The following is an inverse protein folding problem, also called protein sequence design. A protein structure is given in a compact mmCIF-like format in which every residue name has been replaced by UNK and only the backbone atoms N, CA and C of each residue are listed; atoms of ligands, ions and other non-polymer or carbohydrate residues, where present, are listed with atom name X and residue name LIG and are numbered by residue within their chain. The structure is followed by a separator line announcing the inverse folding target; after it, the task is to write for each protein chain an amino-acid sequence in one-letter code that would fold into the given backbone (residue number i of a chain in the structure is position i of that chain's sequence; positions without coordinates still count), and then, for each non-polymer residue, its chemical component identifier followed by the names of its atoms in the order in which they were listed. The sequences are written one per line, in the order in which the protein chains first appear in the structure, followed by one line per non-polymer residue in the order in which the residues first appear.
data_IF_669361904407
#
_entry.id   IF_669361904407
#
_cell.length_a   1.000
_cell.length_b   1.000
_cell.length_c   1.000
_cell.angle_alpha   90.00
_cell.angle_beta   90.00
_cell.angle_gamma   90.00
#
_symmetry.space_group_name_H-M   'P 1'
#
loop_
_entity.id
_entity.type
_entity.pdbx_description
1 polymer ?
#
# COMPACT_ATOMS: atom_id res chain seq x y z
N UNK A 1 -19.63 2.18 -41.30
CA UNK A 1 -19.26 0.73 -40.94
C UNK A 1 -17.31 0.66 -40.07
N UNK A 2 -16.98 1.54 -39.91
CA UNK A 2 -15.80 2.11 -39.55
C UNK A 2 -15.74 2.28 -38.53
N UNK A 3 -17.14 2.84 -37.94
CA UNK A 3 -16.92 3.58 -36.40
C UNK A 3 -18.08 2.14 -35.67
N UNK A 4 -18.68 1.39 -36.36
CA UNK A 4 -19.37 0.25 -35.71
C UNK A 4 -17.82 -0.86 -35.30
N UNK A 5 -17.17 -1.10 -35.73
CA UNK A 5 -15.74 -2.01 -35.90
C UNK A 5 -15.05 -0.96 -34.78
N UNK A 6 -14.81 0.38 -34.87
CA UNK A 6 -13.90 1.06 -33.30
C UNK A 6 -14.87 0.76 -32.26
N UNK A 7 -16.69 0.88 -32.15
CA UNK A 7 -17.07 0.40 -31.13
C UNK A 7 -16.92 -0.94 -30.33
N UNK A 8 -16.81 -1.82 -31.05
CA UNK A 8 -17.18 -3.36 -30.92
C UNK A 8 -14.90 -3.91 -30.68
N UNK A 9 -14.71 -3.14 -31.13
CA UNK A 9 -13.10 -3.48 -30.56
C UNK A 9 -13.04 -2.55 -28.99
N UNK A 10 -13.39 -1.67 -29.17
CA UNK A 10 -13.04 -0.46 -27.86
C UNK A 10 -13.73 -1.49 -26.73
N UNK A 11 -15.28 -1.74 -26.67
CA UNK A 11 -16.04 -2.54 -25.99
C UNK A 11 -15.30 -3.71 -25.52
N UNK A 12 -14.60 -4.37 -26.21
CA UNK A 12 -14.17 -5.68 -25.73
C UNK A 12 -12.74 -5.33 -25.00
N UNK A 13 -11.88 -4.46 -25.48
CA UNK A 13 -10.87 -3.81 -25.02
C UNK A 13 -11.25 -3.37 -23.26
N UNK A 14 -12.25 -2.47 -23.28
CA UNK A 14 -12.74 -2.09 -22.06
C UNK A 14 -13.28 -2.97 -20.63
N UNK A 15 -13.95 -4.41 -21.52
CA UNK A 15 -14.57 -5.65 -21.00
C UNK A 15 -13.66 -6.29 -20.21
N UNK A 16 -12.08 -6.38 -20.88
CA UNK A 16 -11.21 -6.65 -20.82
C UNK A 16 -10.10 -5.79 -19.79
N UNK A 17 -10.31 -5.08 -20.32
CA UNK A 17 -9.51 -4.04 -19.26
C UNK A 17 -10.04 -3.40 -17.71
N UNK A 18 -11.35 -4.00 -17.69
CA UNK A 18 -12.19 -3.21 -16.36
C UNK A 18 -12.20 -4.90 -15.55
N UNK A 19 -11.88 -6.04 -16.09
CA UNK A 19 -12.17 -7.25 -15.48
C UNK A 19 -10.82 -7.63 -14.94
N UNK A 20 -9.36 -7.27 -15.57
CA UNK A 20 -8.32 -7.36 -15.35
C UNK A 20 -7.95 -6.11 -14.32
N UNK A 21 -8.19 -5.15 -13.74
CA UNK A 21 -8.23 -3.91 -13.37
C UNK A 21 -8.99 -4.56 -11.74
N UNK A 22 -9.90 -5.41 -11.34
CA UNK A 22 -10.62 -5.36 -10.52
C UNK A 22 -10.14 -6.62 -10.40
N UNK A 23 -9.61 -7.80 -11.07
CA UNK A 23 -8.76 -9.29 -10.35
C UNK A 23 -7.46 -8.72 -9.54
N UNK A 24 -6.68 -7.50 -10.57
CA UNK A 24 -5.57 -7.61 -10.09
C UNK A 24 -5.20 -6.46 -9.38
N UNK A 25 -6.57 -5.48 -8.53
CA UNK A 25 -7.20 -4.65 -7.69
C UNK A 25 -7.04 -5.53 -6.15
N UNK A 26 -7.98 -6.25 -6.72
CA UNK A 26 -7.78 -7.18 -5.42
C UNK A 26 -6.60 -8.29 -4.86
N UNK A 27 -6.02 -8.83 -5.81
CA UNK A 27 -5.33 -9.62 -5.65
C UNK A 27 -3.59 -9.03 -4.75
N UNK A 28 -3.94 -7.52 -5.65
CA UNK A 28 -2.38 -6.74 -5.06
C UNK A 28 -2.74 -6.57 -3.68
N UNK A 29 -4.13 -5.67 -3.17
CA UNK A 29 -4.82 -5.54 -1.74
C UNK A 29 -4.07 -6.18 -0.97
N UNK A 30 -4.92 -7.41 -1.72
CA UNK A 30 -4.65 -8.41 -0.35
C UNK A 30 -2.96 -8.83 -0.09
N UNK A 31 -2.12 -9.03 -1.02
CA UNK A 31 -0.27 -8.68 -0.98
C UNK A 31 -0.11 -7.88 -0.19
N UNK A 32 -1.02 -6.79 -0.47
CA UNK A 32 0.04 -5.06 0.96
C UNK A 32 -0.88 -5.40 1.96
N UNK A 33 -1.94 -6.48 2.05
CA UNK A 33 -2.30 -6.44 3.60
C UNK A 33 -1.93 -7.16 4.29
N UNK A 34 -1.04 -8.23 3.80
CA UNK A 34 -0.33 -9.65 4.64
C UNK A 34 0.87 -8.91 5.82
N UNK A 35 1.79 -8.34 5.02
CA UNK A 35 2.84 -7.68 6.26
C UNK A 35 2.04 -6.86 6.81
N UNK A 36 1.16 -6.10 6.20
CA UNK A 36 0.46 -5.06 7.79
C UNK A 36 -0.38 -6.47 8.71
N UNK A 37 -1.28 -6.97 8.26
CA UNK A 37 -1.30 -8.41 9.35
C UNK A 37 -0.52 -8.84 10.40
N UNK A 38 0.68 -9.16 9.49
CA UNK A 38 1.98 -9.87 10.79
C UNK A 38 2.41 -8.30 11.36
N UNK A 39 2.91 -7.61 10.97
CA UNK A 39 3.07 -5.89 12.12
C UNK A 39 2.56 -5.55 12.92
N UNK A 40 0.76 -5.26 12.73
CA UNK A 40 0.38 -4.63 13.20
C UNK A 40 -0.63 -5.22 14.39
N UNK A 41 -0.75 -6.93 14.13
CA UNK A 41 -1.72 -7.22 14.26
C UNK A 41 -3.84 -7.02 14.68
N UNK A 42 -3.63 -6.67 13.08
CA UNK A 42 -5.02 -5.68 13.17
C UNK A 42 -6.06 -7.49 13.71
N UNK A 43 -7.18 -6.90 14.17
CA UNK A 43 -8.38 -7.57 14.67
C UNK A 43 -9.19 -7.75 12.97
N UNK A 44 -10.10 -8.68 12.89
CA UNK A 44 -10.88 -8.90 11.50
C UNK A 44 -12.04 -7.45 11.01
N UNK A 45 -12.59 -7.28 12.31
CA UNK A 45 -13.17 -6.12 11.86
C UNK A 45 -12.44 -4.13 11.07
N UNK A 46 -10.76 -4.72 11.76
CA UNK A 46 -10.50 -3.10 10.70
C UNK A 46 -9.55 -4.08 9.38
N UNK A 47 -9.55 -5.20 9.10
CA UNK A 47 -8.96 -5.51 8.02
C UNK A 47 -9.48 -4.70 6.44
N UNK A 48 -11.39 -4.98 6.69
CA UNK A 48 -11.79 -4.02 5.44
C UNK A 48 -11.89 -2.74 5.54
N UNK A 49 -11.51 -2.63 6.51
CA UNK A 49 -11.42 -0.60 6.44
C UNK A 49 -9.88 -0.47 5.96
N UNK A 50 -8.94 -1.24 6.21
CA UNK A 50 -7.39 -1.25 5.56
C UNK A 50 -7.65 -1.47 4.09
N UNK A 51 -8.51 -2.52 3.82
CA UNK A 51 -8.58 -3.06 2.55
C UNK A 51 -8.82 -1.58 1.62
N UNK A 52 -10.21 -0.89 2.18
CA UNK A 52 -10.47 -0.01 1.37
C UNK A 52 -9.26 1.33 1.46
N UNK A 53 -8.06 1.77 1.98
CA UNK A 53 -7.21 2.43 2.17
C UNK A 53 -5.71 1.73 1.39
N UNK A 54 -5.88 0.68 1.10
CA UNK A 54 -5.07 0.28 -0.26
C UNK A 54 -5.70 0.15 -0.91
N UNK A 55 -6.62 0.25 -1.48
CA UNK A 55 -7.38 -0.08 -2.58
C UNK A 55 -6.68 0.80 -3.82
N UNK A 56 -7.07 2.31 -3.60
CA UNK A 56 -6.54 3.43 -4.06
C UNK A 56 -5.56 3.28 -4.82
N UNK A 57 -4.15 3.09 -3.86
CA UNK A 57 -2.92 3.26 -4.14
C UNK A 57 -2.65 2.35 -4.68
N UNK A 58 -3.40 0.87 -4.29
CA UNK A 58 -3.06 -0.40 -5.51
C UNK A 58 -3.89 -0.26 -6.87
N UNK A 59 -4.84 0.45 -6.83
CA UNK A 59 -5.49 0.98 -8.31
C UNK A 59 -4.21 1.77 -9.17
N UNK A 60 -3.26 3.17 -8.52
CA UNK A 60 -2.75 3.68 -9.20
C UNK A 60 -1.65 2.92 -10.06
N UNK A 61 -1.25 1.64 -9.75
CA UNK A 61 -0.23 1.00 -10.23
C UNK A 61 -1.05 -0.29 -11.13
N UNK A 62 -1.95 -0.67 -10.73
CA UNK A 62 -3.03 -1.33 -11.54
C UNK A 62 -3.18 -1.07 -13.28
N UNK A 63 -3.66 0.44 -12.93
CA UNK A 63 -4.24 1.09 -14.16
C UNK A 63 -3.80 0.83 -14.96
N UNK A 64 -2.39 1.31 -15.56
CA UNK A 64 -1.32 0.60 -16.35
C UNK A 64 -1.24 -0.59 -16.88
N UNK A 65 -1.12 -1.07 -15.90
CA UNK A 65 -0.75 -2.84 -16.00
C UNK A 65 -1.89 -3.74 -16.65
N UNK A 66 -3.15 -3.16 -16.39
CA UNK A 66 -4.58 -3.85 -16.51
C UNK A 66 -5.16 -3.70 -18.23
N UNK A 67 -4.35 -2.05 -18.47
CA UNK A 67 -4.65 -1.42 -19.72
C UNK A 67 -3.39 -2.29 -21.07
N UNK A 68 -2.25 -2.35 -20.32
CA UNK A 68 -1.27 -3.25 -21.39
C UNK A 68 -1.77 -4.69 -21.15
N UNK A 69 -2.35 -5.24 -20.59
CA UNK A 69 -2.80 -6.41 -20.25
C UNK A 69 -3.71 -6.50 -21.72
N UNK A 70 -5.04 -6.10 -21.52
CA UNK A 70 -5.67 -6.08 -22.04
C UNK A 70 -6.18 -6.09 -23.38
N UNK A 71 -4.95 -4.91 -24.09
CA UNK A 71 -4.16 -5.15 -25.09
C UNK A 71 -3.85 -5.73 -25.88
N UNK A 72 -3.01 -6.89 -25.19
CA UNK A 72 -1.85 -7.62 -25.38
C UNK A 72 -2.64 -9.06 -24.99
N UNK A 73 -3.78 -9.02 -24.93
CA UNK A 73 -4.87 -10.24 -24.70
C UNK A 73 -5.95 -10.07 -26.00
N UNK A 74 -6.26 -8.99 -26.40
CA UNK A 74 -7.89 -8.87 -27.63
C UNK A 74 -6.70 -8.40 -28.72
N UNK A 75 -5.71 -7.71 -28.68
CA UNK A 75 -4.89 -7.61 -29.95
C UNK A 75 -4.00 -8.75 -30.10
N UNK A 76 -3.73 -10.08 -29.63
CA UNK A 76 -3.11 -11.59 -29.77
C UNK A 76 -4.32 -12.13 -30.03
N UNK A 77 -5.27 -11.93 -29.45
CA UNK A 77 -6.20 -13.04 -30.25
C UNK A 77 -7.15 -12.47 -31.42
N UNK A 78 -6.77 -11.03 -31.86
CA UNK A 78 -7.54 -10.88 -33.06
C UNK A 78 -6.41 -11.42 -34.14
N UNK A 79 -5.19 -10.94 -34.00
CA UNK A 79 -4.01 -11.68 -34.77
C UNK A 79 -3.85 -12.93 -35.02
N UNK A 80 -4.34 -13.78 -33.93
CA UNK A 80 -4.28 -15.46 -34.05
C UNK A 80 -5.82 -15.85 -34.41
N UNK A 81 -6.72 -15.08 -34.40
CA UNK A 81 -7.72 -15.59 -35.35
C UNK A 81 -7.78 -15.09 -36.92
N UNK A 82 -6.86 -14.12 -37.24
CA UNK A 82 -6.45 -13.69 -38.35
C UNK A 82 -7.27 -12.38 -39.06
N UNK A 83 -8.13 -12.39 -37.28
CA UNK A 83 -9.36 -11.10 -37.84
C UNK A 83 -8.46 -10.00 -38.33
N UNK A 84 -7.29 -9.75 -37.82
CA UNK A 84 -6.72 -8.56 -38.47
C UNK A 84 -6.37 -8.51 -39.40
N UNK A 85 -5.77 -9.59 -40.25
CA UNK A 85 -5.46 -9.98 -41.64
C UNK A 85 -6.99 -10.01 -43.05
N UNK A 86 -8.14 -10.55 -42.40
CA UNK A 86 -9.32 -10.01 -43.07
C UNK A 86 -9.69 -8.82 -42.91
N UNK A 87 -9.30 -8.22 -42.09
CA UNK A 87 -9.97 -6.57 -42.20
C UNK A 87 -8.86 -5.60 -42.73
N UNK A 88 -7.66 -6.07 -42.90
CA UNK A 88 -6.59 -5.50 -44.00
C UNK A 88 -6.67 -5.32 -45.74
N UNK A 89 -6.94 -6.84 -46.02
CA UNK A 89 -7.56 -7.83 -46.95
C UNK A 89 -9.10 -7.10 -47.43
N UNK A 90 -9.46 -6.28 -46.55
CA UNK A 90 -10.80 -5.53 -46.68
C UNK A 90 -10.53 -4.50 -46.97
N UNK A 91 -9.30 -3.77 -47.28
CA UNK A 91 -9.04 -2.15 -47.06
C UNK A 91 -8.79 -1.31 -45.78
N UNK A 92 -9.35 -1.87 -45.08
CA UNK A 92 -9.15 -1.09 -43.88
C UNK A 92 -7.66 -0.83 -43.02
N UNK A 93 -7.38 0.42 -42.97
CA UNK A 93 -6.00 1.20 -42.38
C UNK A 93 -5.68 0.37 -41.20
N UNK A 94 -4.52 -0.17 -40.88
CA UNK A 94 -3.96 -0.60 -39.44
C UNK A 94 -4.13 0.50 -38.90
N UNK A 95 -4.12 1.69 -38.78
CA UNK A 95 -4.68 2.99 -38.17
C UNK A 95 -5.60 2.61 -37.33
N UNK A 96 -6.74 2.68 -37.93
CA UNK A 96 -8.51 1.91 -37.98
C UNK A 96 -8.32 1.19 -36.77
N UNK A 97 -7.76 0.29 -36.31
CA UNK A 97 -7.97 -1.07 -35.74
C UNK A 97 -7.09 -0.70 -34.51
N UNK A 98 -6.15 0.29 -34.83
CA UNK A 98 -5.41 0.37 -33.10
C UNK A 98 -5.47 1.63 -32.43
N UNK A 99 -6.60 2.47 -33.29
CA UNK A 99 -7.13 3.86 -32.63
C UNK A 99 -8.12 3.55 -31.28
N UNK A 100 -9.28 2.39 -31.58
CA UNK A 100 -9.50 2.03 -29.99
C UNK A 100 -8.26 1.89 -28.94
N UNK A 101 -7.56 1.27 -28.95
CA UNK A 101 -6.67 0.87 -27.95
C UNK A 101 -5.29 2.28 -27.48
N UNK A 102 -5.67 3.40 -28.37
CA UNK A 102 -4.93 4.39 -28.25
C UNK A 102 -6.18 5.23 -27.69
N UNK A 103 -7.32 5.24 -27.62
CA UNK A 103 -8.42 6.11 -26.96
C UNK A 103 -8.33 5.52 -25.34
N UNK A 104 -8.31 4.35 -25.29
CA UNK A 104 -8.51 3.49 -23.90
C UNK A 104 -7.09 3.71 -23.47
N UNK A 105 -5.70 3.88 -23.78
CA UNK A 105 -4.56 4.46 -23.30
C UNK A 105 -4.76 6.24 -23.31
N UNK A 106 -5.23 6.68 -23.18
CA UNK A 106 -5.27 8.08 -23.01
C UNK A 106 -6.29 8.73 -21.81
N UNK A 107 -7.57 7.81 -21.81
CA UNK A 107 -8.63 7.49 -20.78
C UNK A 107 -7.67 6.59 -19.43
N UNK A 108 -6.77 5.57 -19.34
CA UNK A 108 -6.80 5.06 -18.67
C UNK A 108 -5.06 6.05 -17.81
N UNK A 109 -4.61 7.10 -18.68
CA UNK A 109 -3.32 7.93 -18.61
C UNK A 109 -4.75 9.44 -17.39
N UNK A 110 -5.39 9.58 -18.01
CA UNK A 110 -5.79 10.88 -17.61
C UNK A 110 -6.61 10.54 -16.46
N UNK A 111 -7.36 8.92 -16.38
CA UNK A 111 -7.43 9.25 -14.80
C UNK A 111 -6.48 8.46 -13.65
N UNK A 112 -5.63 7.64 -14.52
CA UNK A 112 -4.26 7.48 -13.64
C UNK A 112 -3.26 8.87 -12.78
N UNK A 113 -3.72 9.91 -13.66
CA UNK A 113 -3.08 10.92 -13.14
C UNK A 113 -3.92 11.43 -12.53
N UNK A 114 -5.29 11.54 -12.14
CA UNK A 114 -6.31 12.18 -11.39
C UNK A 114 -6.27 11.34 -9.83
N UNK A 115 -5.97 10.04 -10.14
CA UNK A 115 -5.71 9.28 -9.10
C UNK A 115 -4.39 9.70 -8.38
N UNK A 116 -3.16 9.71 -9.00
CA UNK A 116 -1.99 9.92 -8.31
C UNK A 116 -1.95 11.32 -7.62
N UNK A 117 -2.60 12.33 -8.32
CA UNK A 117 -2.21 13.85 -7.56
C UNK A 117 -3.35 14.10 -6.50
N UNK A 118 -4.41 13.57 -7.00
CA UNK A 118 -5.36 13.97 -5.62
C UNK A 118 -5.63 12.77 -4.75
N UNK A 119 -6.41 11.38 -5.01
CA UNK A 119 -6.81 10.14 -4.54
C UNK A 119 -5.45 9.71 -3.59
N UNK A 120 -4.93 9.20 -3.72
CA UNK A 120 -3.13 8.77 -3.43
C UNK A 120 -3.10 9.32 -2.18
N UNK A 121 -2.99 10.57 -2.58
CA UNK A 121 -1.89 11.60 -1.84
C UNK A 121 -2.78 12.00 -0.18
N UNK A 122 -4.43 12.08 -0.66
CA UNK A 122 -5.65 12.16 -0.09
C UNK A 122 -5.47 10.68 1.16
N UNK A 123 -5.59 9.55 0.69
CA UNK A 123 -5.36 8.33 1.28
C UNK A 123 -4.33 8.37 2.54
N UNK A 124 -3.07 8.13 1.30
CA UNK A 124 -1.86 8.18 2.20
C UNK A 124 -2.01 9.39 3.92
N UNK A 125 -2.27 10.35 3.37
CA UNK A 125 -2.55 11.20 4.57
C UNK A 125 -3.79 11.09 5.29
N UNK A 126 -4.58 9.90 5.34
CA UNK A 126 -5.40 10.05 6.39
C UNK A 126 -5.24 8.34 6.87
N UNK A 127 -4.61 7.58 6.12
CA UNK A 127 -4.12 6.21 7.15
C UNK A 127 -2.84 6.80 8.32
N UNK A 128 -1.48 8.04 7.24
CA UNK A 128 -0.90 8.17 8.62
C UNK A 128 -1.80 8.95 9.48
N UNK A 129 -2.56 9.90 9.75
CA UNK A 129 -3.45 10.00 10.56
C UNK A 129 -3.59 9.32 11.66
N UNK A 130 -4.57 8.44 10.88
CA UNK A 130 -5.17 7.01 11.77
C UNK A 130 -4.00 6.11 12.38
N UNK A 131 -3.11 6.10 11.66
CA UNK A 131 -1.89 5.40 12.57
C UNK A 131 -1.05 5.84 13.44
N UNK A 132 -1.15 7.29 13.66
CA UNK A 132 -0.82 8.20 14.52
C UNK A 132 -1.67 7.91 15.67
N UNK A 133 -3.07 8.37 15.40
CA UNK A 133 -3.85 8.33 16.51
C UNK A 133 -3.76 7.62 17.27
N UNK A 134 -3.61 5.90 16.88
CA UNK A 134 -3.81 4.71 17.36
C UNK A 134 -1.89 4.33 17.46
N UNK A 135 -0.93 4.77 17.43
CA UNK A 135 0.20 4.69 18.16
C UNK A 135 0.82 3.95 18.91
N UNK A 136 0.34 4.55 20.33
CA UNK A 136 0.30 4.17 21.50
C UNK A 136 -0.24 2.81 21.54
N UNK A 137 -1.28 2.07 21.15
CA UNK A 137 -2.06 0.88 21.17
C UNK A 137 -2.01 0.27 20.07
N UNK A 138 -0.63 0.29 19.29
CA UNK A 138 -0.13 -0.41 18.20
C UNK A 138 1.49 -0.81 18.92
N UNK A 139 1.74 0.53 19.26
CA UNK A 139 3.15 -0.01 20.70
C UNK A 139 2.54 -1.23 21.81
N UNK A 140 1.77 -0.69 22.86
CA UNK A 140 1.27 -1.52 23.66
C UNK A 140 1.11 -2.93 22.62
N UNK A 141 0.16 -3.06 22.02
CA UNK A 141 -0.13 -4.42 21.69
C UNK A 141 0.87 -5.61 21.17
N UNK A 142 1.66 -4.87 19.97
CA UNK A 142 3.13 -5.13 19.88
C UNK A 142 3.54 -5.90 20.60
N UNK A 143 4.19 -4.72 21.84
CA UNK A 143 5.05 -5.15 23.37
C UNK A 143 4.02 -6.54 23.93
N UNK A 144 2.70 -6.54 24.35
CA UNK A 144 2.67 -7.52 24.54
C UNK A 144 2.18 -9.00 23.66
N UNK A 145 2.30 -9.01 22.63
CA UNK A 145 2.56 -9.85 21.79
C UNK A 145 3.76 -10.43 21.49
N UNK A 146 5.04 -9.97 21.12
CA UNK A 146 6.14 -9.97 20.77
C UNK A 146 7.08 -9.50 21.67
N UNK A 147 7.01 -9.40 23.10
CA UNK A 147 7.47 -8.88 23.89
C UNK A 147 9.00 -7.64 23.33
N UNK A 148 8.93 -7.09 21.77
CA UNK A 148 9.33 -5.87 21.15
C UNK A 148 8.77 -5.29 20.44
N UNK A 149 9.16 -3.58 20.19
CA UNK A 149 9.18 -3.15 19.25
C UNK A 149 9.88 -2.35 18.34
N UNK A 150 9.94 -2.29 17.28
CA UNK A 150 10.89 -1.83 16.36
C UNK A 150 10.05 -0.54 15.79
N UNK A 151 10.99 0.56 15.97
CA UNK A 151 10.33 2.06 15.51
C UNK A 151 10.40 2.06 14.52
N UNK A 152 9.23 2.58 13.43
CA UNK A 152 9.42 2.23 12.09
C UNK A 152 9.98 3.72 11.79
N UNK A 153 11.46 3.90 10.74
CA UNK A 153 12.81 4.15 10.22
C UNK A 153 13.16 4.94 11.49
N UNK A 154 13.48 3.86 12.16
CA UNK A 154 14.99 4.43 13.62
C UNK A 154 15.30 2.81 13.55
N UNK A 155 16.65 3.25 14.42
CA UNK A 155 17.67 1.99 14.50
C UNK A 155 17.48 1.25 15.87
N UNK A 156 15.97 1.90 16.61
CA UNK A 156 15.84 1.70 18.18
C UNK A 156 14.83 0.81 18.00
N UNK A 157 14.93 -0.72 18.51
CA UNK A 157 14.32 -1.46 19.38
C UNK A 157 14.10 -1.71 21.01
N UNK A 158 12.33 -1.42 21.29
CA UNK A 158 12.26 -1.43 22.45
C UNK A 158 11.69 -2.94 22.60
N UNK A 159 12.03 -3.24 23.86
CA UNK A 159 11.87 -4.41 24.61
C UNK A 159 11.16 -4.10 25.85
N UNK A 160 10.07 -4.78 26.20
CA UNK A 160 9.37 -4.66 27.62
C UNK A 160 9.18 -5.84 27.79
N UNK A 161 9.10 -6.43 29.19
CA UNK A 161 8.23 -7.35 30.12
C UNK A 161 6.97 -7.28 30.08
N UNK A 162 6.63 -6.48 30.48
CA UNK A 162 5.28 -6.06 30.90
C UNK A 162 4.51 -4.93 30.06
N UNK A 163 3.21 -4.91 29.77
CA UNK A 163 2.75 -3.50 29.21
C UNK A 163 1.38 -3.23 29.29
N UNK A 164 0.91 -2.16 29.99
CA UNK A 164 -0.33 -1.57 30.81
C UNK A 164 -0.36 -0.32 30.39
N UNK A 165 -1.38 -1.00 28.91
CA UNK A 165 -2.09 0.36 28.35
C UNK A 165 -3.19 1.20 28.97
N UNK A 166 -3.66 0.89 30.25
CA UNK A 166 -4.44 2.07 31.08
C UNK A 166 -3.60 2.93 31.44
N UNK A 167 -2.70 2.89 31.97
CA UNK A 167 -1.21 4.16 32.80
C UNK A 167 -0.37 3.86 31.46
N UNK A 168 -0.10 3.79 30.47
CA UNK A 168 0.75 4.11 29.70
C UNK A 168 1.98 3.71 30.08
N UNK A 169 2.30 2.54 30.56
CA UNK A 169 3.14 2.36 31.56
C UNK A 169 4.19 0.80 30.45
N UNK A 170 5.47 1.10 30.27
CA UNK A 170 5.82 -0.49 30.41
C UNK A 170 7.02 -0.26 31.63
N UNK A 171 6.90 -2.11 31.67
CA UNK A 171 7.84 -2.40 33.20
C UNK A 171 8.94 -3.29 32.09
N UNK A 172 10.45 -3.08 32.52
CA UNK A 172 11.06 -3.99 32.25
C UNK A 172 11.61 -3.64 30.92
N UNK A 173 11.79 -2.34 30.97
CA UNK A 173 11.79 -1.93 29.59
C UNK A 173 13.34 -1.68 29.27
N UNK A 174 13.98 -2.26 28.28
CA UNK A 174 15.60 -2.24 27.12
C UNK A 174 15.41 -1.80 26.15
N UNK A 175 16.16 -0.38 25.59
CA UNK A 175 15.84 0.37 24.46
C UNK A 175 17.44 -0.25 23.71
N UNK A 176 17.52 -0.81 22.60
CA UNK A 176 18.98 -1.29 21.87
C UNK A 176 18.94 -0.26 20.84
N UNK A 177 20.07 0.53 20.48
CA UNK A 177 20.60 0.90 19.36
C UNK A 177 21.59 0.20 18.76
N UNK A 178 21.02 -0.26 17.81
CA UNK A 178 22.41 -1.29 16.57
C UNK A 178 22.33 -0.34 15.43
N UNK A 179 23.14 0.55 15.38
CA UNK A 179 23.85 1.50 14.44
C UNK A 179 24.47 0.64 13.25
N UNK A 180 24.17 0.85 12.14
CA UNK A 180 25.11 0.08 11.02
C UNK A 180 26.35 0.08 11.30
N UNK A 181 27.29 -0.52 11.75
CA UNK A 181 28.80 -0.20 11.59
C UNK A 181 29.53 1.17 13.25
N UNK A 182 28.69 1.35 14.12
CA UNK A 182 29.08 1.88 15.09
C UNK A 182 29.13 0.69 16.42
N UNK A 183 29.70 1.00 17.37
CA UNK A 183 29.22 0.64 18.66
C UNK A 183 28.15 0.60 19.28
N UNK A 184 26.83 -0.09 19.75
CA UNK A 184 25.60 0.14 19.60
C UNK A 184 25.75 0.47 21.27
N UNK A 185 24.52 1.18 22.05
CA UNK A 185 24.41 1.47 23.26
C UNK A 185 22.97 1.22 23.56
N UNK A 186 23.29 0.69 25.09
CA UNK A 186 21.38 -0.06 25.68
C UNK A 186 20.82 0.90 26.78
N UNK A 187 20.28 0.68 26.57
CA UNK A 187 19.66 1.64 28.03
C UNK A 187 18.40 0.98 28.82
N UNK A 188 18.65 0.30 30.09
CA UNK A 188 17.46 -0.41 30.70
C UNK A 188 16.54 0.61 31.84
N UNK A 189 15.48 0.17 31.86
CA UNK A 189 14.59 1.17 32.89
C UNK A 189 14.06 -0.18 33.61
N UNK A 190 13.67 0.17 34.62
CA UNK A 190 12.49 -0.43 35.50
C UNK A 190 11.56 -0.33 35.08
N UNK A 191 10.53 1.35 34.73
CA UNK A 191 9.86 1.94 34.64
C UNK A 191 9.58 2.74 33.77
N UNK A 192 8.93 2.57 32.09
CA UNK A 192 8.78 3.86 31.46
C UNK A 192 7.60 4.38 31.10
N UNK A 193 7.33 5.49 30.87
CA UNK A 193 6.21 5.93 30.43
C UNK A 193 6.22 6.73 29.11
N UNK A 194 5.30 5.50 28.56
CA UNK A 194 5.30 6.34 27.49
C UNK A 194 4.36 7.44 26.65
N UNK A 195 4.93 8.71 26.15
CA UNK A 195 4.36 9.67 25.49
C UNK A 195 4.34 9.78 23.99
N UNK A 196 3.44 9.81 23.25
CA UNK A 196 3.81 9.87 21.74
C UNK A 196 3.24 11.43 21.73
N UNK A 197 4.26 11.98 21.34
CA UNK A 197 4.14 13.69 20.95
C UNK A 197 3.77 14.05 18.74
N UNK A 198 2.90 14.08 18.83
CA UNK A 198 2.64 14.30 17.56
C UNK A 198 3.01 15.86 17.36
N UNK A 199 4.33 15.78 16.78
CA UNK A 199 4.59 17.03 16.11
C UNK A 199 4.49 16.96 14.07
N UNK A 200 3.85 18.06 14.04
CA UNK A 200 3.89 17.91 12.31
C UNK A 200 4.51 17.33 11.42
N UNK A 201 5.67 16.77 11.57
CA UNK A 201 6.03 16.21 10.60
C UNK A 201 6.89 14.54 10.78
N UNK A 202 6.90 14.46 12.57
CA UNK A 202 7.76 12.96 12.38
C UNK A 202 7.26 12.69 14.21
N UNK A 203 6.59 11.50 14.26
CA UNK A 203 6.00 11.47 15.61
C UNK A 203 7.43 10.38 16.38
N UNK A 204 7.86 11.79 17.25
CA UNK A 204 9.03 11.29 17.91
C UNK A 204 8.15 11.12 19.08
N UNK A 205 8.64 9.22 19.45
CA UNK A 205 8.27 8.57 21.12
C UNK A 205 8.94 9.13 21.56
N UNK A 206 8.19 10.04 22.85
CA UNK A 206 9.21 11.00 24.14
C UNK A 206 8.67 9.60 25.13
N UNK A 207 10.08 8.76 25.40
CA UNK A 207 9.92 7.67 26.47
C UNK A 207 10.53 8.33 27.57
N UNK A 208 9.69 8.92 28.65
CA UNK A 208 10.20 9.14 30.02
C UNK A 208 10.28 8.02 30.99
N UNK A 209 11.55 7.98 31.06
CA UNK A 209 12.29 6.63 31.75
C UNK A 209 12.58 7.20 33.58
N UNK A 210 11.61 5.99 34.34
CA UNK A 210 11.85 6.16 35.91
C UNK A 210 13.50 5.54 35.78
N UNK A 211 14.30 5.39 36.38
CA UNK A 211 15.41 4.59 37.01
C UNK A 211 16.39 3.93 35.90
N UNK A 212 16.81 5.19 34.80
CA UNK A 212 17.05 4.54 33.64
C UNK A 212 19.12 3.84 34.09
N UNK A 213 19.65 3.19 33.61
CA UNK A 213 21.17 2.73 33.36
C UNK A 213 21.64 2.66 31.92
N UNK A 214 22.13 3.40 31.38
CA UNK A 214 23.04 3.32 30.24
C UNK A 214 24.30 2.15 29.97
N UNK A 215 24.28 1.61 29.46
CA UNK A 215 25.56 0.90 28.70
C UNK A 215 25.97 0.94 27.45
N UNK A 216 27.39 1.37 27.61
CA UNK A 216 28.00 1.32 26.52
C UNK A 216 28.61 0.20 26.03
#
# INVERSE_FOLDING_TARGET
MVFTLHRYIFRELFRSFFLATVVLTLMISVGLLVPTLQDFGVGPGQILHLLGYFMPIALTFVLPMSALFASSLIYGRFAADRELDACRASGISLWTLIYPGLTLAIFVAAANLILSFYVAPAFIQRTEQSVKANAEHILFRNIERKGSYTLPSSPYRLYADRANPENNLLEGVVIVNLPTGEPGWLITAEQAKVRIETRSTFNKPTIVARTAYRFN
#
